data_IF_757909918698
#
_entry.id   IF_757909918698
#
_cell.length_a   1.000
_cell.length_b   1.000
_cell.length_c   1.000
_cell.angle_alpha   90.00
_cell.angle_beta   90.00
_cell.angle_gamma   90.00
#
_symmetry.space_group_name_H-M   'P 1'
#
loop_
_entity.id
_entity.type
_entity.pdbx_description
1 polymer ?
#
# COMPACT_ATOMS: atom_id res chain seq x y z
N UNK A 1 -20.66 -12.06 13.05
CA UNK A 1 -19.86 -12.90 12.65
C UNK A 1 -19.17 -13.20 11.07
N UNK A 2 -20.02 -12.98 10.25
CA UNK A 2 -19.41 -13.07 8.79
C UNK A 2 -18.77 -11.64 8.23
N UNK A 3 -18.71 -10.77 8.56
CA UNK A 3 -18.16 -9.16 7.90
C UNK A 3 -16.60 -9.15 9.03
N UNK A 4 -16.61 -9.51 10.33
CA UNK A 4 -15.94 -9.66 11.12
C UNK A 4 -14.64 -10.57 10.59
N UNK A 5 -14.96 -11.85 10.41
CA UNK A 5 -13.91 -12.91 9.53
C UNK A 5 -13.97 -12.18 8.45
N UNK A 6 -14.31 -11.42 7.55
CA UNK A 6 -13.66 -10.44 6.11
C UNK A 6 -12.99 -9.96 6.85
N UNK A 7 -13.53 -8.70 7.55
CA UNK A 7 -12.61 -7.76 8.63
C UNK A 7 -10.80 -8.15 8.52
N UNK A 8 -11.14 -9.42 9.07
CA UNK A 8 -9.69 -10.09 9.44
C UNK A 8 -8.89 -10.36 8.57
N UNK A 9 -9.28 -11.38 7.68
CA UNK A 9 -9.00 -11.72 6.02
C UNK A 9 -8.17 -10.65 5.15
N UNK A 10 -9.25 -9.31 5.33
CA UNK A 10 -8.15 -8.31 4.36
C UNK A 10 -7.51 -7.60 5.83
N UNK A 11 -7.24 -7.31 7.06
CA UNK A 11 -6.15 -6.95 7.42
C UNK A 11 -5.10 -8.15 7.49
N UNK A 12 -4.73 -9.35 7.82
CA UNK A 12 -4.15 -10.15 6.99
C UNK A 12 -3.55 -10.12 5.83
N UNK A 13 -4.19 -9.84 4.39
CA UNK A 13 -4.02 -9.82 3.38
C UNK A 13 -3.27 -8.81 3.18
N UNK A 14 -3.30 -7.64 3.28
CA UNK A 14 -3.17 -6.35 3.69
C UNK A 14 -1.66 -6.01 4.52
N UNK A 15 -1.14 -6.58 5.44
CA UNK A 15 -0.12 -7.40 6.15
C UNK A 15 1.03 -8.23 5.49
N UNK A 16 -0.13 -9.10 5.05
CA UNK A 16 1.39 -10.13 3.84
C UNK A 16 1.41 -9.23 2.66
N UNK A 17 0.73 -8.40 2.05
CA UNK A 17 1.05 -7.97 1.26
C UNK A 17 2.17 -6.57 1.52
N UNK A 18 2.43 -6.14 2.43
CA UNK A 18 3.10 -5.21 3.08
C UNK A 18 4.52 -5.72 2.99
N UNK A 19 4.61 -6.82 4.24
CA UNK A 19 5.65 -7.56 4.51
C UNK A 19 6.10 -8.24 3.09
N UNK A 20 5.30 -8.24 2.21
CA UNK A 20 6.09 -8.96 0.73
C UNK A 20 6.60 -7.73 0.13
N UNK A 21 6.15 -6.66 0.10
CA UNK A 21 6.66 -5.63 -0.70
C UNK A 21 8.29 -4.86 0.41
N UNK A 22 8.26 -4.91 1.32
CA UNK A 22 9.15 -4.72 2.09
C UNK A 22 10.18 -5.90 1.77
N UNK A 23 10.12 -7.14 1.69
CA UNK A 23 11.13 -8.09 1.70
C UNK A 23 11.59 -7.87 0.33
N UNK A 24 10.91 -7.62 -0.98
CA UNK A 24 11.18 -7.50 -2.42
C UNK A 24 12.37 -6.19 -2.55
N UNK A 25 11.34 -5.43 -1.46
CA UNK A 25 12.65 -3.97 -1.19
C UNK A 25 14.19 -4.69 -1.04
N UNK A 26 14.03 -5.23 0.07
CA UNK A 26 15.31 -5.32 0.90
C UNK A 26 16.41 -6.86 -0.07
N UNK A 27 15.50 -7.58 -1.14
CA UNK A 27 16.20 -7.99 -1.88
C UNK A 27 16.86 -7.26 -2.75
N UNK A 28 16.23 -6.59 -3.10
CA UNK A 28 16.62 -5.32 -4.27
C UNK A 28 17.80 -4.55 -3.69
N UNK A 29 17.85 -4.27 -2.08
CA UNK A 29 19.32 -3.60 -2.10
C UNK A 29 20.17 -4.52 -1.66
N UNK A 30 19.56 -6.12 -1.30
CA UNK A 30 20.77 -7.04 -1.13
C UNK A 30 21.78 -7.49 -2.80
N UNK A 31 21.17 -6.97 -3.44
CA UNK A 31 21.87 -7.14 -5.05
C UNK A 31 22.20 -5.79 -5.51
N UNK A 32 22.27 -4.87 -4.94
CA UNK A 32 23.29 -3.48 -5.10
C UNK A 32 22.14 -2.54 -5.61
N UNK A 33 20.89 -2.66 -6.09
CA UNK A 33 20.03 -2.15 -6.61
C UNK A 33 19.76 -0.54 -5.71
N UNK A 34 19.20 0.56 -6.18
CA UNK A 34 18.86 1.40 -5.78
C UNK A 34 17.23 1.29 -5.46
N UNK A 35 17.04 0.45 -4.15
CA UNK A 35 15.70 -0.18 -4.21
C UNK A 35 15.38 1.73 -3.43
N UNK A 36 13.96 1.54 -4.15
CA UNK A 36 13.24 3.02 -3.98
C UNK A 36 11.63 1.93 -3.42
N UNK A 37 11.17 2.56 -1.93
CA UNK A 37 10.06 2.13 -1.27
C UNK A 37 9.23 2.91 -1.36
N UNK A 38 7.82 2.81 -1.47
CA UNK A 38 6.81 4.00 -1.18
C UNK A 38 5.51 3.23 -1.00
N UNK A 39 4.40 3.57 -0.01
CA UNK A 39 3.19 3.23 0.12
C UNK A 39 2.78 4.30 0.97
N UNK A 40 1.15 3.87 0.82
CA UNK A 40 0.14 5.11 1.45
C UNK A 40 -0.83 3.81 2.26
N UNK A 41 -1.10 4.61 3.63
CA UNK A 41 -1.58 4.55 4.93
C UNK A 41 -3.10 5.28 4.58
N UNK A 42 -4.58 4.45 5.09
CA UNK A 42 -5.69 5.48 4.46
C UNK A 42 -5.51 5.31 6.27
N UNK A 43 -6.08 7.15 6.85
CA UNK A 43 -6.40 7.04 8.11
C UNK A 43 -7.69 7.71 8.00
N UNK A 44 -8.58 7.07 8.09
CA UNK A 44 -10.01 7.43 7.90
C UNK A 44 -10.51 7.37 6.78
N UNK A 45 -10.39 9.19 5.87
CA UNK A 45 -10.08 9.42 4.58
C UNK A 45 -9.06 10.08 4.58
N UNK A 46 -7.95 9.68 4.84
CA UNK A 46 -6.73 11.04 4.17
C UNK A 46 -5.42 9.96 4.00
N UNK A 47 -5.08 9.86 2.83
CA UNK A 47 -4.39 9.30 2.41
C UNK A 47 -3.16 9.93 3.08
N UNK A 48 -2.04 9.31 3.74
CA UNK A 48 -1.01 9.51 3.98
C UNK A 48 -0.03 8.48 3.93
N UNK A 49 0.95 9.41 2.28
CA UNK A 49 1.51 8.57 1.65
C UNK A 49 3.30 8.90 2.36
N UNK A 50 3.92 7.51 2.80
CA UNK A 50 5.68 8.02 2.88
C UNK A 50 6.40 7.43 1.73
N UNK A 51 7.47 7.74 1.35
CA UNK A 51 8.51 7.00 0.62
C UNK A 51 9.94 6.87 0.54
N UNK A 52 10.54 6.50 0.19
CA UNK A 52 12.22 6.53 0.06
C UNK A 52 12.86 5.96 -1.16
N UNK A 53 13.78 7.20 -2.01
CA UNK A 53 14.42 6.72 -3.12
C UNK A 53 14.08 7.43 -4.03
N UNK A 54 14.62 7.34 -5.12
CA UNK A 54 14.61 8.02 -6.34
C UNK A 54 13.05 8.39 -7.33
N UNK A 55 12.73 7.15 -7.05
CA UNK A 55 11.59 6.62 -7.84
C UNK A 55 10.02 6.98 -6.78
N UNK A 56 10.53 7.10 -5.72
CA UNK A 56 9.44 7.17 -4.72
C UNK A 56 8.51 8.28 -4.95
N UNK A 57 8.81 9.69 -5.54
CA UNK A 57 7.41 10.31 -6.09
C UNK A 57 6.69 10.06 -6.87
N UNK A 58 7.58 8.90 -7.91
CA UNK A 58 6.50 8.24 -8.99
C UNK A 58 5.62 7.24 -8.45
N UNK A 59 5.99 6.47 -7.39
CA UNK A 59 5.71 5.29 -6.45
C UNK A 59 4.40 5.80 -5.85
N UNK A 60 4.60 7.08 -5.30
CA UNK A 60 3.65 8.05 -4.11
C UNK A 60 2.21 8.31 -5.27
N UNK A 61 2.42 9.07 -6.24
CA UNK A 61 1.72 9.35 -7.43
C UNK A 61 0.74 8.23 -7.98
N UNK A 62 1.60 7.04 -7.84
CA UNK A 62 0.82 5.48 -8.55
C UNK A 62 0.15 5.51 -6.92
N UNK A 63 0.05 5.08 -5.83
CA UNK A 63 -0.35 4.19 -4.88
C UNK A 63 -1.64 5.18 -4.59
N UNK A 64 -1.16 6.66 -4.74
CA UNK A 64 -2.31 7.76 -4.28
C UNK A 64 -3.37 7.56 -4.72
N UNK A 65 -3.37 7.55 -6.32
CA UNK A 65 -4.24 7.31 -7.20
C UNK A 65 -4.96 5.98 -6.89
N UNK A 66 -4.63 5.23 -7.19
CA UNK A 66 -5.05 3.87 -6.27
C UNK A 66 -6.13 3.94 -5.19
N UNK A 67 -5.46 4.61 -3.71
CA UNK A 67 -6.19 4.71 -2.85
C UNK A 67 -7.36 5.79 -2.85
N UNK A 68 -7.46 6.81 -3.88
CA UNK A 68 -8.20 7.56 -4.31
C UNK A 68 -10.01 6.78 -5.24
N UNK A 69 -8.84 5.98 -6.01
CA UNK A 69 -9.87 4.84 -7.30
C UNK A 69 -10.43 4.14 -6.27
N UNK A 70 -9.89 3.13 -5.13
CA UNK A 70 -10.52 2.28 -4.54
C UNK A 70 -11.53 2.79 -3.23
N UNK A 71 -11.16 4.45 -3.35
CA UNK A 71 -12.08 5.63 -1.93
C UNK A 71 -13.77 5.59 -3.07
N UNK A 72 -13.30 5.88 -4.21
CA UNK A 72 -14.82 6.52 -5.28
C UNK A 72 -15.41 5.31 -5.18
N UNK A 73 -14.88 3.52 -5.66
CA UNK A 73 -15.32 2.74 -6.30
C UNK A 73 -16.03 2.58 -4.59
N UNK A 74 -15.99 2.33 -3.49
CA UNK A 74 -16.59 2.16 -2.47
C UNK A 74 -17.63 3.31 -1.81
N UNK A 75 -17.62 4.51 -2.89
CA UNK A 75 -18.75 5.55 -2.22
C UNK A 75 -19.65 5.21 -3.44
N UNK A 76 -19.65 4.47 -4.61
CA UNK A 76 -19.90 4.31 -5.81
C UNK A 76 -20.80 2.54 -5.39
N UNK A 77 -20.29 1.73 -4.59
CA UNK A 77 -20.61 0.51 -4.31
C UNK A 77 -21.82 0.56 -3.35
N UNK A 78 -21.48 1.64 -2.55
CA UNK A 78 -22.38 1.81 -0.55
C UNK A 78 -23.66 2.00 -1.51
#
# INVERSE_FOLDING_TARGET
>A
MQLEKLGFTLILAGFALAFAAVLVAALSVAQGGAASVGGCVLILFVPICFGVGSLAPYLLVVVLALALALVALSLLLW
#
